data_IF_959377948054
#
_entry.id   IF_959377948054
#
_cell.length_a   1.000
_cell.length_b   1.000
_cell.length_c   1.000
_cell.angle_alpha   90.00
_cell.angle_beta   90.00
_cell.angle_gamma   90.00
#
_symmetry.space_group_name_H-M   'P 1'
#
loop_
_entity.id
_entity.type
_entity.pdbx_description
1 polymer ?
#
# COMPACT_ATOMS: atom_id res chain seq x y z
N UNK A 1 -5.03 0.89 -22.38
CA UNK A 1 -6.23 -0.30 -20.75
C UNK A 1 -7.27 0.68 -20.91
N UNK A 2 -8.54 0.60 -20.67
CA UNK A 2 -9.92 1.54 -20.50
C UNK A 2 -9.61 1.32 -18.72
N UNK A 3 -8.81 2.80 -18.05
CA UNK A 3 -8.83 3.36 -17.39
C UNK A 3 -9.90 3.15 -16.46
N UNK A 4 -11.53 2.94 -16.60
CA UNK A 4 -12.40 2.96 -15.98
C UNK A 4 -12.70 1.55 -15.52
N UNK A 5 -12.66 0.70 -16.49
CA UNK A 5 -12.14 -1.02 -15.91
C UNK A 5 -11.42 -1.18 -14.76
N UNK A 6 -10.45 -0.62 -15.08
CA UNK A 6 -9.14 -0.51 -14.08
C UNK A 6 -9.47 0.06 -12.60
N UNK A 7 -10.04 1.02 -12.21
CA UNK A 7 -10.52 2.14 -12.08
C UNK A 7 -11.70 1.06 -10.83
N UNK A 8 -12.66 0.53 -11.56
CA UNK A 8 -13.98 -0.13 -10.88
C UNK A 8 -13.36 -1.28 -10.54
N UNK A 9 -12.38 -1.88 -10.99
CA UNK A 9 -12.09 -2.85 -10.69
C UNK A 9 -11.17 -3.25 -9.15
N UNK A 10 -10.12 -2.27 -9.37
CA UNK A 10 -9.42 -1.70 -8.03
C UNK A 10 -10.04 -1.50 -6.54
N UNK A 11 -11.28 -0.52 -7.31
CA UNK A 11 -12.24 0.05 -5.93
C UNK A 11 -13.02 -1.22 -5.42
N UNK A 12 -12.90 -2.44 -6.42
CA UNK A 12 -14.28 -3.52 -5.76
C UNK A 12 -13.40 -4.79 -5.10
N UNK A 13 -12.20 -4.45 -5.67
CA UNK A 13 -11.38 -6.01 -5.30
C UNK A 13 -10.49 -5.84 -4.73
N UNK A 14 -9.40 -4.50 -4.07
CA UNK A 14 -8.37 -4.32 -3.11
C UNK A 14 -8.85 -4.50 -1.89
N UNK A 15 -10.27 -3.62 -1.69
CA UNK A 15 -10.66 -3.78 -0.35
C UNK A 15 -11.19 -5.29 0.33
N UNK A 16 -11.31 -5.81 -0.65
CA UNK A 16 -12.43 -7.33 -0.25
C UNK A 16 -10.72 -8.06 0.33
N UNK A 17 -9.60 -7.84 -0.54
CA UNK A 17 -8.29 -8.60 -0.67
C UNK A 17 -7.61 -8.00 0.86
N UNK A 18 -7.63 -6.91 0.83
CA UNK A 18 -7.04 -6.48 2.27
C UNK A 18 -8.18 -6.81 3.41
N UNK A 19 -9.77 -6.69 3.30
CA UNK A 19 -10.12 -7.19 4.51
C UNK A 19 -10.21 -8.68 4.73
N UNK A 20 -10.08 -9.75 3.74
CA UNK A 20 -10.06 -11.04 3.66
C UNK A 20 -8.44 -11.45 4.41
N UNK A 21 -7.81 -10.79 4.21
CA UNK A 21 -6.19 -10.86 4.60
C UNK A 21 -6.10 -10.61 5.91
N UNK A 22 -6.67 -9.83 6.55
CA UNK A 22 -6.72 -9.19 8.09
C UNK A 22 -7.59 -10.41 9.04
N UNK A 23 -8.82 -10.94 8.66
CA UNK A 23 -10.07 -11.56 8.40
C UNK A 23 -8.93 -13.17 9.06
N UNK A 24 -8.09 -13.94 7.98
CA UNK A 24 -7.57 -14.70 8.15
C UNK A 24 -6.63 -15.22 9.15
N UNK A 25 -6.03 -13.94 8.87
CA UNK A 25 -5.07 -13.95 9.89
C UNK A 25 -5.43 -13.44 11.71
N UNK A 26 -6.89 -13.12 12.01
CA UNK A 26 -7.16 -12.67 13.01
C UNK A 26 -6.58 -11.57 13.67
N UNK A 27 -6.08 -10.44 12.52
CA UNK A 27 -5.47 -9.33 12.93
C UNK A 27 -6.66 -8.04 13.46
N UNK A 28 -6.35 -7.43 13.78
CA UNK A 28 -7.28 -6.01 14.01
C UNK A 28 -6.75 -4.89 13.03
N UNK A 29 -7.63 -4.12 12.47
CA UNK A 29 -7.29 -3.26 11.22
C UNK A 29 -6.09 -2.08 12.41
N UNK A 30 -6.74 -1.97 13.57
CA UNK A 30 -6.08 -1.32 14.05
C UNK A 30 -4.39 -1.56 14.69
N UNK A 31 -4.26 -2.45 14.39
CA UNK A 31 -2.82 -3.13 14.76
C UNK A 31 -1.86 -3.12 13.78
N UNK A 32 -2.43 -2.84 12.72
CA UNK A 32 -1.67 -2.11 11.42
C UNK A 32 -1.37 -1.00 11.50
N UNK A 33 0.01 -0.64 11.69
CA UNK A 33 0.47 0.46 11.32
C UNK A 33 0.83 1.13 9.95
N UNK A 34 1.07 0.41 9.06
CA UNK A 34 1.02 1.13 7.84
C UNK A 34 0.10 0.00 6.31
N UNK A 35 -0.29 1.12 5.70
CA UNK A 35 -1.18 0.22 4.17
C UNK A 35 -0.72 0.77 3.60
N UNK A 36 0.30 0.09 2.75
CA UNK A 36 0.73 0.95 1.24
C UNK A 36 0.56 -0.26 0.39
N UNK A 37 -0.43 0.80 -0.81
CA UNK A 37 -1.27 0.61 -1.65
C UNK A 37 -0.62 0.90 -3.34
N UNK A 38 -0.47 -0.28 -4.31
CA UNK A 38 0.27 0.18 -5.62
C UNK A 38 -0.23 2.04 -5.75
N UNK A 39 0.72 2.66 -6.13
CA UNK A 39 0.73 4.10 -6.65
C UNK A 39 -0.04 4.35 -7.53
N UNK A 40 -0.88 3.77 -8.47
CA UNK A 40 -1.83 3.96 -9.57
C UNK A 40 -2.35 5.49 -9.65
N UNK A 41 -2.99 6.18 -8.95
CA UNK A 41 -3.48 7.30 -9.10
C UNK A 41 -4.03 7.90 -7.63
N UNK A 42 -4.14 8.70 -7.03
CA UNK A 42 -4.62 9.42 -5.81
C UNK A 42 -5.91 9.75 -5.54
N UNK A 43 -6.36 9.42 -6.34
CA UNK A 43 -8.04 9.44 -6.27
C UNK A 43 -8.52 8.44 -6.44
N UNK A 44 -7.63 6.95 -7.02
CA UNK A 44 -8.56 5.69 -6.91
C UNK A 44 -7.96 5.00 -5.56
N UNK A 45 -6.76 5.43 -5.23
CA UNK A 45 -6.35 5.40 -3.46
C UNK A 45 -6.83 5.71 -2.41
N UNK A 46 -7.34 7.39 -2.46
CA UNK A 46 -8.07 7.45 -1.55
C UNK A 46 -9.92 6.69 -1.45
N UNK A 47 -10.30 6.37 -2.93
CA UNK A 47 -11.28 5.83 -2.58
C UNK A 47 -11.48 4.06 -2.33
N UNK A 48 -10.35 3.38 -2.15
CA UNK A 48 -9.91 2.03 -1.40
C UNK A 48 -9.99 2.40 -0.14
N UNK A 49 -9.07 3.74 0.66
CA UNK A 49 -8.64 4.14 1.91
C UNK A 49 -10.07 4.07 2.20
N UNK A 50 -10.64 5.22 2.17
CA UNK A 50 -12.33 5.61 2.73
C UNK A 50 -13.23 4.42 2.56
N UNK A 51 -12.48 3.35 1.77
CA UNK A 51 -14.00 2.16 1.72
C UNK A 51 -13.49 0.77 2.81
N UNK A 52 -12.11 1.26 2.61
CA UNK A 52 -11.32 0.37 3.92
C UNK A 52 -11.35 1.08 5.55
N UNK A 53 -11.98 2.01 5.54
CA UNK A 53 -12.40 3.20 6.82
C UNK A 53 -10.95 3.05 7.83
N UNK A 54 -9.92 3.50 6.74
CA UNK A 54 -8.52 3.86 6.93
C UNK A 54 -7.78 5.02 7.15
N UNK A 55 -7.55 5.48 8.31
CA UNK A 55 -7.12 6.42 9.00
C UNK A 55 -5.72 7.50 7.69
N UNK A 56 -6.06 8.28 7.63
CA UNK A 56 -5.19 9.32 6.07
C UNK A 56 -3.80 9.08 6.35
N UNK A 57 -3.26 9.18 7.73
CA UNK A 57 -1.70 9.14 8.40
C UNK A 57 -1.09 7.48 8.36
N UNK A 58 -1.96 6.84 8.03
CA UNK A 58 -1.52 5.16 7.63
C UNK A 58 -1.24 4.56 6.69
N UNK A 59 -1.64 5.66 5.46
CA UNK A 59 -1.46 5.54 4.49
C UNK A 59 -0.43 6.38 3.56
N UNK A 60 1.13 6.39 3.41
CA UNK A 60 1.80 6.87 2.58
C UNK A 60 1.32 6.96 1.05
N UNK A 61 1.86 8.02 0.19
CA UNK A 61 1.75 8.84 -0.90
C UNK A 61 2.74 9.08 -1.28
N UNK A 62 3.83 8.18 -1.90
CA UNK A 62 4.85 8.76 -3.02
C UNK A 62 4.54 9.30 -4.32
N UNK A 63 3.23 9.41 -4.61
CA UNK A 63 2.61 9.89 -6.36
C UNK A 63 2.92 11.15 -6.87
N UNK A 64 3.25 11.94 -5.49
CA UNK A 64 3.38 13.35 -6.09
C UNK A 64 4.77 13.48 -6.11
N UNK A 65 5.88 12.41 -5.77
CA UNK A 65 7.05 13.05 -6.17
C UNK A 65 7.46 12.01 -7.25
N UNK A 66 7.21 10.43 -7.73
CA UNK A 66 7.68 9.75 -8.22
C UNK A 66 6.43 8.88 -9.11
N UNK A 67 4.99 9.74 -9.18
CA UNK A 67 4.04 9.16 -10.38
C UNK A 67 3.84 7.46 -9.87
N UNK A 68 3.37 6.70 -10.63
CA UNK A 68 3.12 5.63 -10.83
C UNK A 68 4.30 4.46 -11.06
N UNK A 69 5.38 4.42 -10.32
CA UNK A 69 6.13 3.56 -10.57
C UNK A 69 6.08 1.81 -10.94
N UNK A 70 5.07 1.22 -11.46
CA UNK A 70 4.68 0.20 -11.57
C UNK A 70 5.09 -0.69 -10.31
N UNK A 71 5.40 -1.75 -10.49
CA UNK A 71 6.06 -3.25 -9.39
C UNK A 71 6.80 -2.31 -8.27
N UNK A 72 7.68 -1.30 -8.50
CA UNK A 72 8.59 -0.77 -7.67
C UNK A 72 7.99 0.31 -6.66
N UNK A 73 6.53 0.24 -7.01
CA UNK A 73 5.55 1.38 -6.06
C UNK A 73 5.60 0.66 -4.86
N UNK A 74 4.98 -0.21 -4.16
CA UNK A 74 5.56 -0.54 -2.87
C UNK A 74 6.67 -0.51 -1.95
N UNK A 75 7.98 -1.13 -2.45
CA UNK A 75 9.07 -0.44 -1.94
C UNK A 75 9.78 0.59 -1.71
N UNK A 76 9.58 1.78 -2.99
CA UNK A 76 9.19 3.10 -3.09
C UNK A 76 8.84 3.46 -1.89
N UNK A 77 7.83 3.42 -2.28
CA UNK A 77 6.71 3.88 -1.17
C UNK A 77 7.44 4.13 0.57
N UNK A 78 7.46 2.68 0.47
CA UNK A 78 7.88 2.31 2.31
C UNK A 78 9.40 3.00 2.44
N UNK A 79 9.95 3.44 1.32
CA UNK A 79 11.42 3.89 1.48
C UNK A 79 11.44 5.36 1.45
N UNK A 80 10.38 5.49 0.77
CA UNK A 80 10.47 7.59 1.02
C UNK A 80 9.35 7.71 1.98
N UNK A 81 8.93 7.77 1.92
CA UNK A 81 7.46 7.79 3.07
C UNK A 81 7.66 7.12 4.68
N UNK A 82 8.29 6.33 4.59
CA UNK A 82 8.68 5.45 5.87
C UNK A 82 9.88 5.08 6.34
N UNK A 83 11.30 5.45 6.20
CA UNK A 83 12.42 5.26 6.04
C UNK A 83 12.44 5.26 7.61
N UNK A 84 12.47 6.26 8.52
CA UNK A 84 12.55 6.61 9.70
C UNK A 84 11.92 5.15 10.83
N UNK A 85 10.75 5.11 10.54
CA UNK A 85 10.23 3.90 11.00
C UNK A 85 10.14 3.23 10.75
N UNK A 86 10.92 2.63 9.47
CA UNK A 86 11.17 1.06 9.21
C UNK A 86 12.82 0.60 9.95
N UNK A 87 13.73 1.84 10.55
CA UNK A 87 14.98 1.67 10.93
C UNK A 87 14.65 1.55 12.78
N UNK A 88 13.99 1.99 12.82
CA UNK A 88 13.82 2.90 14.53
C UNK A 88 12.56 1.64 14.89
N UNK A 89 11.92 1.51 14.41
CA UNK A 89 10.81 0.36 15.07
C UNK A 89 10.27 -0.64 14.46
N UNK A 90 9.34 -1.28 15.17
CA UNK A 90 8.88 -2.31 14.55
C UNK A 90 7.33 -2.45 13.94
N UNK A 91 7.23 -2.69 12.99
CA UNK A 91 6.02 -1.74 12.12
C UNK A 91 5.13 -3.48 11.44
N UNK A 92 4.27 -3.06 11.80
CA UNK A 92 2.90 -3.89 11.08
C UNK A 92 2.81 -3.72 9.43
N UNK A 93 2.63 -4.13 8.44
CA UNK A 93 2.35 -3.20 7.09
C UNK A 93 1.79 -4.61 6.59
N UNK A 94 0.71 -3.53 5.80
CA UNK A 94 -0.06 -4.40 4.55
C UNK A 94 0.03 -3.67 3.37
N UNK A 95 0.76 -4.64 2.53
CA UNK A 95 1.04 -4.45 1.41
C UNK A 95 -0.47 -4.53 0.41
N UNK A 96 -1.01 -3.99 -0.61
CA UNK A 96 -2.07 -4.20 -1.46
C UNK A 96 -1.32 -3.64 -2.84
N UNK A 97 -1.03 -4.45 -3.65
CA UNK A 97 -0.96 -4.43 -5.59
C UNK A 97 -2.10 -4.74 -6.25
N UNK A 98 -2.67 -3.99 -7.43
CA UNK A 98 -3.23 -4.47 -8.20
C UNK A 98 -3.25 -3.86 -9.77
N UNK A 99 -3.36 -4.49 -10.85
CA UNK A 99 -2.30 -4.26 -12.00
C UNK A 99 -2.75 -4.92 -13.30
N UNK A 100 -1.96 -4.96 -14.52
CA UNK A 100 -1.66 -5.67 -15.51
C UNK A 100 -2.11 -7.31 -15.06
N UNK A 101 -3.46 -8.22 -15.78
CA UNK A 101 -3.50 -9.54 -15.92
C UNK A 101 -4.94 -9.43 -16.28
N UNK A 102 -6.13 -9.27 -15.61
CA UNK A 102 -6.29 -8.20 -14.36
C UNK A 102 -5.50 -9.13 -12.84
N UNK A 103 -4.80 -8.58 -12.41
CA UNK A 103 -3.96 -9.23 -11.08
C UNK A 103 -4.25 -8.42 -9.80
N UNK A 104 -4.58 -8.69 -9.00
CA UNK A 104 -4.20 -8.58 -7.16
C UNK A 104 -3.91 -9.56 -6.19
N UNK A 105 -3.22 -8.85 -5.23
CA UNK A 105 -2.13 -9.31 -4.28
C UNK A 105 -2.02 -8.32 -2.97
N UNK A 106 -2.60 -9.32 -2.06
CA UNK A 106 -2.32 -8.69 -0.52
C UNK A 106 -1.59 -9.43 0.13
N UNK A 107 -0.37 -8.30 1.24
CA UNK A 107 0.16 -9.42 1.62
C UNK A 107 0.38 -8.40 3.42
N UNK A 108 0.32 -9.30 4.33
CA UNK A 108 0.74 -9.30 5.62
C UNK A 108 2.70 -9.47 6.33
N UNK A 109 3.29 -8.37 6.59
CA UNK A 109 4.32 -9.01 7.16
C UNK A 109 4.59 -7.79 8.11
N UNK A 110 5.92 -8.10 9.23
CA UNK A 110 6.44 -7.03 9.62
C UNK A 110 7.90 -6.89 9.75
N UNK A 111 8.03 -5.39 10.08
CA UNK A 111 9.39 -5.26 9.96
C UNK A 111 10.21 -4.73 11.08
N UNK A 112 11.06 -5.29 11.91
CA UNK A 112 11.71 -4.76 13.08
C UNK A 112 13.04 -4.05 12.74
N UNK A 113 13.64 -2.81 12.50
CA UNK A 113 14.83 -2.17 12.65
C UNK A 113 15.44 -2.32 11.30
N UNK A 114 15.12 -2.57 10.57
CA UNK A 114 15.09 -2.77 9.15
C UNK A 114 16.36 -2.16 8.50
N UNK A 115 17.23 -2.56 7.72
CA UNK A 115 18.11 -1.78 7.05
C UNK A 115 17.38 -1.13 5.65
N UNK A 116 17.18 0.19 5.70
CA UNK A 116 16.55 0.87 4.48
C UNK A 116 17.82 1.91 3.94
N UNK A 117 18.16 1.49 2.67
CA UNK A 117 18.55 2.59 2.64
C UNK A 117 18.26 3.80 2.08
N UNK A 118 19.38 4.68 2.02
CA UNK A 118 18.31 6.42 0.88
C UNK A 118 18.22 5.91 -0.42
N UNK A 119 17.02 6.76 -0.64
CA UNK A 119 16.58 7.00 -2.00
C UNK A 119 17.88 7.56 -2.91
N UNK A 120 18.49 6.72 -4.09
CA UNK A 120 19.24 7.61 -4.95
C UNK A 120 18.50 7.97 -6.35
N UNK A 121 19.06 9.13 -6.41
CA UNK A 121 18.41 9.75 -7.89
C UNK A 121 19.67 10.36 -8.72
N UNK A 122 19.40 10.16 -9.80
CA UNK A 122 20.45 10.88 -10.81
C UNK A 122 19.86 11.73 -12.16
#
# INVERSE_FOLDING_TARGET
MDGMDVFAFAVSKAPKSVAALLEKLQIPQEDIDCFVFHQANRFLNEKIRKKLKIDASKVPYSLLNYGNTSCATIPLTLVTERQEQLQNSRMNIVGCAFGVGLSWGSVYFSTENIICLDLIEY
#
